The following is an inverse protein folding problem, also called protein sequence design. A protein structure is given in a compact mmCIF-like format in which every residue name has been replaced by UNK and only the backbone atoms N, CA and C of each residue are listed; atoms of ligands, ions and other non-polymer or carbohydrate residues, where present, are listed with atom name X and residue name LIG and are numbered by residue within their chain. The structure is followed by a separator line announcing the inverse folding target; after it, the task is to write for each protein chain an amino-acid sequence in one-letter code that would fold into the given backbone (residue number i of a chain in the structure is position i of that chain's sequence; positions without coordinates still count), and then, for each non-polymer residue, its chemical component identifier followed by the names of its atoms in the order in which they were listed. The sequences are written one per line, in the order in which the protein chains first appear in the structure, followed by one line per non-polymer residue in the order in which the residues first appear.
data_IF_898084676529
#
_entry.id   IF_898084676529
#
_cell.length_a   1.000
_cell.length_b   1.000
_cell.length_c   1.000
_cell.angle_alpha   90.00
_cell.angle_beta   90.00
_cell.angle_gamma   90.00
#
_symmetry.space_group_name_H-M   'P 1'
#
loop_
_entity.id
_entity.type
_entity.pdbx_description
1 polymer ?
#
# COMPACT_ATOMS: atom_id res chain seq x y z
N UNK A 1 -3.56 24.13 2.14
CA UNK A 1 -3.73 22.40 2.32
C UNK A 1 -3.76 22.07 4.03
N UNK A 2 -5.04 22.22 4.90
CA UNK A 2 -5.03 21.83 5.98
C UNK A 2 -4.55 20.24 5.95
N UNK A 3 -4.43 20.26 7.70
CA UNK A 3 -3.56 18.63 7.70
C UNK A 3 -4.96 18.05 8.31
N UNK A 4 -5.94 18.50 8.44
CA UNK A 4 -7.06 17.72 8.65
C UNK A 4 -7.70 16.67 7.50
N UNK A 5 -7.15 17.43 6.10
CA UNK A 5 -7.54 16.93 4.62
C UNK A 5 -6.92 15.54 4.37
N UNK A 6 -6.00 15.48 5.21
CA UNK A 6 -4.84 14.29 5.00
C UNK A 6 -4.68 13.20 5.97
N UNK A 7 -5.38 11.40 5.38
CA UNK A 7 -5.16 10.77 6.13
C UNK A 7 -3.85 9.58 5.96
N UNK A 8 -3.68 9.27 6.82
CA UNK A 8 -2.48 8.10 6.70
C UNK A 8 -1.98 6.68 7.32
N UNK A 9 -2.64 5.53 5.97
CA UNK A 9 -3.12 4.53 6.54
C UNK A 9 -2.16 3.85 7.91
N UNK A 10 -1.15 4.15 7.79
CA UNK A 10 0.24 3.84 8.87
C UNK A 10 0.14 2.17 8.85
N UNK A 11 -0.12 1.31 6.96
CA UNK A 11 -0.42 0.18 6.73
C UNK A 11 1.44 -0.14 5.72
N UNK A 12 2.38 -0.63 6.57
CA UNK A 12 3.27 -1.16 6.06
C UNK A 12 3.16 -2.47 4.99
N UNK A 13 3.83 -2.27 4.11
CA UNK A 13 3.20 -3.62 2.92
C UNK A 13 4.33 -4.73 3.41
N UNK A 14 5.88 -4.52 3.84
CA UNK A 14 6.61 -5.32 3.94
C UNK A 14 6.44 -5.70 5.30
N UNK A 15 5.59 -5.41 6.16
CA UNK A 15 5.51 -5.98 7.27
C UNK A 15 4.28 -6.87 7.29
N UNK A 16 3.38 -6.43 7.01
CA UNK A 16 2.11 -7.29 6.69
C UNK A 16 2.08 -8.02 5.04
N UNK A 17 3.27 -8.82 5.08
CA UNK A 17 3.37 -9.56 4.03
C UNK A 17 2.18 -10.90 3.71
N UNK A 18 1.46 -11.08 4.82
CA UNK A 18 0.36 -11.97 4.68
C UNK A 18 -0.60 -11.55 3.91
N UNK A 19 -0.84 -10.02 4.07
CA UNK A 19 -2.03 -9.51 3.46
C UNK A 19 -1.30 -8.28 2.26
N UNK A 20 -0.14 -8.29 1.79
CA UNK A 20 0.07 -7.24 0.69
C UNK A 20 1.06 -8.06 0.55
N UNK A 21 1.33 -7.94 -1.32
CA UNK A 21 2.08 -8.05 -2.11
C UNK A 21 3.35 -7.13 -1.91
N UNK A 22 4.77 -6.89 -1.04
CA UNK A 22 6.00 -6.68 -0.90
C UNK A 22 7.43 -7.30 -1.69
N UNK A 23 7.91 -6.22 -2.45
CA UNK A 23 8.99 -6.71 -3.21
C UNK A 23 10.19 -6.87 -2.96
N UNK A 24 10.21 -5.61 -1.51
CA UNK A 24 11.17 -6.39 -0.58
C UNK A 24 10.85 -7.60 0.54
N UNK A 25 9.85 -7.39 0.58
CA UNK A 25 9.80 -8.65 1.69
C UNK A 25 9.62 -10.10 1.23
N UNK A 26 9.36 -10.35 -0.37
CA UNK A 26 9.40 -11.65 -1.17
C UNK A 26 10.74 -11.97 -1.98
N UNK A 27 11.54 -10.97 -1.45
CA UNK A 27 12.67 -11.21 -2.37
C UNK A 27 12.67 -11.06 -4.07
N UNK A 28 11.42 -9.89 -4.60
CA UNK A 28 11.87 -9.45 -5.99
C UNK A 28 10.69 -10.03 -6.75
N UNK A 29 10.72 -11.78 -6.65
CA UNK A 29 8.81 -11.98 -7.51
C UNK A 29 7.91 -12.28 -6.92
N UNK A 30 6.99 -11.41 -6.77
CA UNK A 30 5.87 -10.92 -6.34
C UNK A 30 4.56 -10.68 -7.19
N UNK A 31 3.57 -10.29 -7.02
CA UNK A 31 2.41 -9.77 -7.33
C UNK A 31 2.21 -8.69 -7.09
N UNK A 32 1.53 -7.73 -7.98
CA UNK A 32 1.25 -5.99 -8.17
C UNK A 32 -0.04 -6.03 -6.91
N UNK A 33 -0.03 -4.75 -6.35
CA UNK A 33 -1.15 -4.12 -5.84
C UNK A 33 -1.41 -2.81 -6.73
N UNK A 34 -2.91 -2.19 -6.64
CA UNK A 34 -2.77 -0.71 -7.60
C UNK A 34 -4.01 -0.18 -6.56
N UNK A 35 -3.58 1.15 -6.47
CA UNK A 35 -4.77 2.39 -5.68
C UNK A 35 -5.49 3.13 -7.04
N UNK A 36 -6.61 2.38 -6.85
CA UNK A 36 -7.48 3.13 -8.01
C UNK A 36 -8.36 4.27 -7.21
N UNK A 37 -8.58 5.12 -7.96
CA UNK A 37 -9.74 6.09 -7.58
C UNK A 37 -9.97 6.79 -8.96
N UNK A 38 -11.76 6.75 -8.62
CA UNK A 38 -12.22 7.10 -9.91
C UNK A 38 -13.32 7.69 -9.52
N UNK A 39 -13.59 8.56 -10.93
CA UNK A 39 -15.39 8.98 -10.23
C UNK A 39 -16.27 8.83 -11.59
N UNK A 40 -17.92 8.97 -11.12
CA UNK A 40 -18.67 8.25 -11.71
C UNK A 40 -19.23 8.42 -13.15
#
# INVERSE_FOLDING_TARGET
MEEKNIEFSNLCTKCNNHMFFSHRGQGGKRGLLAGIIMMK
#
